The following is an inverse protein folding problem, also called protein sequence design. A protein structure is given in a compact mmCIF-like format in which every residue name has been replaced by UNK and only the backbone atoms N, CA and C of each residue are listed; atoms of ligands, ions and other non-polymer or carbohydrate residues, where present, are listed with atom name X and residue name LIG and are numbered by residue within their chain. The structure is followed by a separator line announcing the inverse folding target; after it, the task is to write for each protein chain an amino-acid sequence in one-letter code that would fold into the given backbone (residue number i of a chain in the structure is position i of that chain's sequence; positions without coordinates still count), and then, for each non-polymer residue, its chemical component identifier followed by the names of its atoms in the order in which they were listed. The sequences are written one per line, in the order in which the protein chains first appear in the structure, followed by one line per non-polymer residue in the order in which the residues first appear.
data_IF_494172402158
#
_entry.id   IF_494172402158
#
_cell.length_a   1.000
_cell.length_b   1.000
_cell.length_c   1.000
_cell.angle_alpha   90.00
_cell.angle_beta   90.00
_cell.angle_gamma   90.00
#
_symmetry.space_group_name_H-M   'P 1'
#
loop_
_entity.id
_entity.type
_entity.pdbx_description
1 polymer ?
#
# COMPACT_ATOMS: atom_id res chain seq x y z
N UNK A 1 12.78 -7.83 2.08
CA UNK A 1 12.82 -7.34 0.86
C UNK A 1 12.08 -6.15 0.40
N UNK A 2 10.73 -5.92 0.11
CA UNK A 2 10.17 -5.09 -0.28
C UNK A 2 10.82 -3.17 0.95
N UNK A 3 11.03 -3.38 2.38
CA UNK A 3 11.31 -2.09 2.65
C UNK A 3 12.65 -1.87 2.08
N UNK A 4 13.52 -2.82 1.87
CA UNK A 4 15.37 -2.31 1.42
C UNK A 4 14.93 -1.76 0.22
N UNK A 5 14.21 -2.30 -1.02
CA UNK A 5 13.56 -1.26 -2.06
C UNK A 5 13.12 -0.16 -2.15
N UNK A 6 12.21 -0.41 -1.20
CA UNK A 6 11.95 1.19 -0.74
C UNK A 6 12.65 1.96 -0.69
N UNK A 7 13.25 1.76 1.14
CA UNK A 7 14.03 3.12 1.83
C UNK A 7 15.40 3.12 0.22
N UNK A 8 15.83 2.21 -0.17
CA UNK A 8 16.61 2.47 -1.32
C UNK A 8 16.46 3.38 -1.86
N UNK A 9 15.53 2.92 -2.92
CA UNK A 9 14.95 3.82 -3.78
C UNK A 9 14.67 5.19 -3.34
N UNK A 10 14.05 5.50 -2.68
CA UNK A 10 13.49 7.09 -1.61
C UNK A 10 15.07 7.54 -1.33
N UNK A 11 16.27 6.77 -0.93
CA UNK A 11 17.67 7.40 -0.60
C UNK A 11 18.20 7.88 -1.80
N UNK A 12 17.83 6.99 -3.20
CA UNK A 12 18.59 7.36 -4.28
C UNK A 12 17.95 8.80 -4.93
N UNK A 13 16.67 8.52 -4.77
CA UNK A 13 16.11 10.48 -4.99
C UNK A 13 16.49 11.29 -4.50
N UNK A 14 16.51 10.68 -3.18
CA UNK A 14 17.29 12.31 -2.09
C UNK A 14 18.98 12.19 -2.48
N UNK A 15 19.17 11.44 -2.78
CA UNK A 15 21.32 11.62 -2.69
C UNK A 15 20.72 12.26 -4.24
N UNK A 16 20.33 11.49 -5.37
CA UNK A 16 20.46 12.41 -6.28
C UNK A 16 20.26 13.50 -6.66
N UNK A 17 18.63 14.24 -5.82
CA UNK A 17 18.63 15.91 -5.78
C UNK A 17 19.64 16.33 -5.29
N UNK A 18 20.17 15.47 -3.50
CA UNK A 18 21.42 16.45 -3.59
C UNK A 18 22.59 16.75 -4.32
N UNK A 19 23.08 16.09 -4.83
CA UNK A 19 24.00 16.02 -5.78
C UNK A 19 23.92 16.90 -7.25
N UNK A 20 22.78 16.85 -7.40
CA UNK A 20 22.59 18.12 -8.52
C UNK A 20 22.52 19.52 -8.02
N UNK A 21 21.98 19.74 -6.31
CA UNK A 21 22.22 20.87 -6.20
C UNK A 21 23.61 21.33 -5.82
N UNK A 22 23.83 20.93 -5.48
CA UNK A 22 26.08 21.14 -5.01
C UNK A 22 26.52 21.02 -6.15
N UNK A 23 26.16 20.66 -7.48
CA UNK A 23 26.61 20.93 -8.63
C UNK A 23 26.40 22.47 -9.22
N UNK A 24 25.04 22.83 -8.89
CA UNK A 24 24.77 24.02 -9.32
C UNK A 24 25.16 25.14 -7.96
N UNK A 25 26.48 24.27 -7.39
CA UNK A 25 26.85 25.31 -6.53
C UNK A 25 25.48 26.21 -5.36
N UNK A 26 24.69 25.48 -5.33
CA UNK A 26 23.38 25.60 -4.27
C UNK A 26 23.88 25.30 -2.86
N UNK A 27 23.98 25.75 -1.87
CA UNK A 27 23.39 25.55 -0.63
C UNK A 27 22.58 24.76 0.03
N UNK A 28 22.66 23.83 1.07
CA UNK A 28 21.70 22.99 1.72
C UNK A 28 20.29 23.98 1.94
N UNK A 29 20.91 25.15 2.51
CA UNK A 29 19.71 26.20 3.09
C UNK A 29 18.41 26.96 1.74
N UNK A 30 19.11 26.90 0.55
CA UNK A 30 18.41 26.63 -0.72
C UNK A 30 17.68 25.68 -0.91
N UNK A 31 17.72 24.62 -0.40
CA UNK A 31 15.97 23.70 -0.38
C UNK A 31 15.12 23.88 0.43
N UNK A 32 15.70 24.70 1.60
CA UNK A 32 14.30 24.69 2.71
C UNK A 32 13.85 25.86 2.62
N UNK A 33 12.79 26.18 1.87
CA UNK A 33 11.90 27.11 1.64
C UNK A 33 10.71 26.55 2.47
N UNK A 34 10.15 27.54 3.58
CA UNK A 34 9.23 26.90 4.52
C UNK A 34 8.19 27.64 3.66
N UNK A 35 7.49 28.96 2.75
CA UNK A 35 7.22 29.39 2.15
C UNK A 35 6.81 28.06 0.58
N UNK A 36 7.40 27.63 -0.14
CA UNK A 36 7.55 26.62 -0.94
C UNK A 36 6.90 25.05 -0.12
N UNK A 37 7.57 25.14 1.04
CA UNK A 37 7.02 23.79 1.82
C UNK A 37 5.57 23.37 2.05
N UNK A 38 5.08 25.15 2.24
CA UNK A 38 3.64 25.45 2.84
C UNK A 38 2.70 25.09 1.63
N UNK A 39 2.83 25.66 0.20
CA UNK A 39 3.13 25.47 -1.10
C UNK A 39 2.50 24.54 -1.37
N UNK A 40 3.67 23.42 -1.32
CA UNK A 40 3.30 22.34 -1.83
C UNK A 40 2.91 21.21 -1.23
N UNK A 41 3.29 21.02 -0.31
CA UNK A 41 2.84 20.11 1.14
C UNK A 41 0.99 20.95 0.92
N UNK A 42 0.85 21.56 1.66
CA UNK A 42 -0.63 22.33 1.99
C UNK A 42 -1.49 22.21 0.60
N UNK A 43 -1.09 22.79 -0.95
CA UNK A 43 -2.16 22.52 -2.08
C UNK A 43 -2.43 21.39 -2.30
N UNK A 44 -0.77 19.97 -2.07
CA UNK A 44 -1.54 18.96 -2.40
C UNK A 44 -1.99 18.57 -1.42
N UNK A 45 -1.97 18.25 -0.13
CA UNK A 45 -2.88 18.01 0.74
C UNK A 45 -3.91 18.30 0.61
N UNK A 46 -4.41 19.41 -0.02
CA UNK A 46 -5.74 19.86 0.13
C UNK A 46 -6.32 19.63 -1.15
N UNK A 47 -5.83 18.89 -2.26
CA UNK A 47 -6.00 18.87 -3.90
C UNK A 47 -6.17 17.24 -3.04
N UNK A 48 -5.89 16.34 -2.83
CA UNK A 48 -5.90 15.06 -2.53
C UNK A 48 -7.11 14.91 -1.62
N UNK A 49 -7.23 15.41 -0.47
CA UNK A 49 -7.85 15.47 0.34
C UNK A 49 -9.59 15.56 -0.14
N UNK A 50 -9.47 16.84 -1.01
CA UNK A 50 -10.64 17.07 -2.35
C UNK A 50 -11.17 16.22 -3.18
N UNK A 51 -10.03 15.22 -3.41
CA UNK A 51 -10.28 14.29 -4.75
C UNK A 51 -10.76 13.00 -4.22
N UNK A 52 -10.68 12.21 -2.30
CA UNK A 52 -10.73 11.50 -1.99
C UNK A 52 -11.59 11.51 -1.18
N UNK A 53 -12.56 10.49 -0.52
CA UNK A 53 -13.43 10.26 0.54
C UNK A 53 -12.89 10.32 1.41
N UNK A 54 -13.86 10.73 3.05
CA UNK A 54 -12.83 10.32 4.61
C UNK A 54 -12.59 8.64 4.56
N UNK A 55 -13.71 7.96 4.78
CA UNK A 55 -13.17 6.68 4.66
C UNK A 55 -11.89 5.94 3.79
N UNK A 56 -11.47 6.78 2.49
CA UNK A 56 -10.24 5.92 2.09
C UNK A 56 -8.68 6.94 2.55
N UNK A 57 -8.84 8.00 3.52
CA UNK A 57 -8.32 9.23 3.94
C UNK A 57 -7.50 8.67 5.06
N UNK A 58 -9.22 8.03 6.15
CA UNK A 58 -8.28 7.09 7.49
C UNK A 58 -7.42 5.69 7.64
N UNK A 59 -7.91 5.15 6.45
CA UNK A 59 -6.43 4.27 5.95
C UNK A 59 -5.38 3.97 5.54
N UNK A 60 -5.28 5.14 5.24
CA UNK A 60 -3.66 5.58 4.81
C UNK A 60 -2.76 5.33 6.03
N UNK A 61 -2.90 5.32 6.98
CA UNK A 61 -1.55 5.31 8.17
C UNK A 61 -1.41 3.30 8.13
N UNK A 62 -2.33 2.35 7.79
CA UNK A 62 -1.97 1.33 7.58
C UNK A 62 -1.38 0.76 6.45
N UNK A 63 -2.06 1.15 5.26
CA UNK A 63 -0.97 1.22 3.97
C UNK A 63 0.17 1.67 4.03
N UNK A 64 0.14 2.89 4.63
CA UNK A 64 2.03 3.13 4.96
C UNK A 64 2.75 2.22 5.26
N UNK A 65 1.86 1.92 6.61
CA UNK A 65 3.10 0.72 7.30
C UNK A 65 3.14 -0.75 6.27
N UNK A 66 2.03 -0.88 5.85
CA UNK A 66 2.41 -2.20 4.13
C UNK A 66 3.35 -1.77 3.73
N UNK A 67 3.38 0.07 3.35
CA UNK A 67 4.62 -0.25 2.11
C UNK A 67 5.68 -0.06 2.87
N UNK A 68 6.32 -0.01 4.07
CA UNK A 68 7.45 0.14 4.45
C UNK A 68 7.46 -0.90 5.42
N UNK A 69 6.57 -2.04 5.55
CA UNK A 69 6.88 -3.22 6.62
C UNK A 69 7.35 -4.49 6.36
N UNK A 70 7.32 -5.46 6.40
CA UNK A 70 7.66 -7.10 6.32
C UNK A 70 6.66 -7.61 5.39
N UNK A 71 6.88 -7.68 4.27
CA UNK A 71 5.93 -8.14 2.97
C UNK A 71 5.14 -9.22 3.29
N UNK A 72 4.33 -9.33 3.32
CA UNK A 72 3.21 -10.80 3.41
C UNK A 72 4.05 -12.13 3.88
N UNK A 73 2.83 -12.88 4.27
CA UNK A 73 3.46 -14.24 5.02
C UNK A 73 4.19 -15.28 3.65
N UNK A 74 5.46 -15.51 4.27
CA UNK A 74 6.36 -16.54 3.43
C UNK A 74 5.03 -17.32 2.13
N UNK A 75 5.24 -16.93 0.87
CA UNK A 75 4.02 -17.57 -0.04
C UNK A 75 4.70 -19.08 0.49
N UNK A 76 5.87 -19.33 0.50
CA UNK A 76 6.58 -21.26 0.59
C UNK A 76 5.68 -21.85 2.07
N UNK A 77 5.32 -20.79 2.97
CA UNK A 77 4.48 -22.10 4.21
C UNK A 77 3.43 -21.52 3.88
N UNK A 78 2.48 -20.77 3.24
CA UNK A 78 1.10 -21.14 3.00
C UNK A 78 0.70 -21.97 1.96
N UNK A 79 1.48 -22.32 1.29
CA UNK A 79 2.05 -23.30 0.08
C UNK A 79 2.01 -24.54 0.92
N UNK A 80 2.77 -24.79 2.00
CA UNK A 80 3.15 -25.88 2.83
C UNK A 80 2.03 -26.26 3.73
N UNK A 81 1.20 -24.91 3.89
CA UNK A 81 0.21 -25.60 4.91
C UNK A 81 -0.95 -26.17 4.19
N UNK A 82 -1.36 -25.41 2.90
CA UNK A 82 -2.14 -25.57 1.93
C UNK A 82 -2.18 -27.22 1.72
N UNK A 83 -0.49 -27.94 1.46
CA UNK A 83 -0.41 -29.09 1.17
C UNK A 83 -0.86 -29.93 1.91
N UNK A 84 -0.49 -29.67 3.49
CA UNK A 84 -0.53 -30.51 4.40
C UNK A 84 -2.28 -30.41 5.25
N UNK A 85 -2.99 -29.68 4.72
CA UNK A 85 -4.50 -29.60 4.75
C UNK A 85 -5.19 -30.76 3.28
N UNK A 86 -4.51 -30.67 2.03
CA UNK A 86 -4.51 -31.64 0.78
C UNK A 86 -4.73 -32.65 1.79
N UNK A 87 -3.29 -33.08 2.29
CA UNK A 87 -2.72 -34.68 2.84
C UNK A 87 -3.70 -35.26 3.80
N UNK A 88 -4.55 -34.31 4.87
CA UNK A 88 -5.59 -34.97 5.34
C UNK A 88 -6.82 -34.89 4.56
N UNK A 89 -7.29 -34.15 4.34
CA UNK A 89 -8.62 -34.68 3.53
C UNK A 89 -8.32 -35.50 2.77
N UNK A 90 -7.20 -35.75 1.76
CA UNK A 90 -7.18 -37.12 1.16
C UNK A 90 -7.36 -38.53 1.93
N UNK A 91 -6.54 -38.41 3.56
CA UNK A 91 -6.58 -39.60 4.16
C UNK A 91 -7.70 -39.72 5.01
N UNK A 92 -8.61 -38.76 5.71
CA UNK A 92 -8.93 -38.62 6.91
C UNK A 92 -10.89 -37.98 6.27
N UNK A 93 -10.37 -37.15 5.18
CA UNK A 93 -11.62 -36.75 4.67
C UNK A 93 -11.89 -35.85 5.17
N UNK A 94 -12.85 -34.26 4.46
CA UNK A 94 -13.31 -32.81 4.81
C UNK A 94 -13.03 -32.43 6.30
N UNK A 95 -14.41 -33.31 7.13
CA UNK A 95 -14.22 -33.45 8.48
C UNK A 95 -12.75 -32.89 9.37
N UNK A 96 -11.80 -33.69 8.81
CA UNK A 96 -10.66 -33.99 9.88
C UNK A 96 -10.06 -32.25 9.60
N UNK A 97 -10.33 -31.12 8.64
CA UNK A 97 -10.10 -29.95 8.96
C UNK A 97 -10.66 -29.12 9.67
N UNK A 98 -12.05 -29.41 10.74
CA UNK A 98 -12.61 -29.00 11.50
C UNK A 98 -11.72 -28.73 12.52
N UNK A 99 -10.65 -30.06 13.13
CA UNK A 99 -9.39 -30.11 13.95
C UNK A 99 -8.64 -28.92 13.76
N UNK A 100 -8.57 -28.26 12.71
CA UNK A 100 -7.32 -27.84 12.34
C UNK A 100 -7.78 -26.33 12.24
N UNK A 101 -9.01 -26.29 12.13
CA UNK A 101 -9.88 -24.64 11.86
C UNK A 101 -9.10 -23.79 13.27
N UNK A 102 -8.79 -24.08 14.52
CA UNK A 102 -8.91 -23.14 15.08
C UNK A 102 -7.25 -23.10 15.25
N UNK A 103 -6.16 -24.06 14.82
CA UNK A 103 -4.97 -23.45 14.45
C UNK A 103 -4.44 -22.36 13.31
N UNK A 104 -5.82 -22.03 12.43
CA UNK A 104 -5.56 -21.52 11.21
C UNK A 104 -5.63 -20.19 11.67
N UNK A 105 -4.64 -19.15 11.51
CA UNK A 105 -4.47 -17.74 11.95
C UNK A 105 -5.35 -16.91 10.92
N UNK A 106 -5.21 -17.25 9.69
CA UNK A 106 -5.76 -16.52 8.85
C UNK A 106 -7.00 -16.41 8.29
N UNK A 107 -7.54 -15.54 8.40
CA UNK A 107 -9.31 -15.54 8.54
C UNK A 107 -9.82 -15.76 7.27
N UNK A 108 -9.28 -15.92 5.86
CA UNK A 108 -9.14 -15.87 4.67
C UNK A 108 -9.29 -17.61 4.59
N UNK A 109 -7.87 -18.21 4.69
CA UNK A 109 -7.99 -19.27 4.72
C UNK A 109 -9.57 -20.11 5.73
N UNK A 110 -9.37 -19.63 7.29
CA UNK A 110 -10.27 -20.09 7.77
C UNK A 110 -11.47 -20.22 7.54
N UNK A 111 -12.19 -18.92 6.66
CA UNK A 111 -13.77 -19.27 6.18
C UNK A 111 -13.78 -20.05 5.56
N UNK A 112 -12.58 -19.90 4.31
CA UNK A 112 -12.58 -21.01 3.16
C UNK A 112 -12.72 -22.78 3.88
N UNK A 113 -12.00 -23.16 5.26
CA UNK A 113 -12.48 -24.18 5.24
C UNK A 113 -13.38 -24.38 6.18
N UNK A 114 -14.10 -23.45 6.85
CA UNK A 114 -15.61 -23.61 7.11
C UNK A 114 -16.58 -23.86 6.10
N UNK A 115 -16.51 -23.19 5.04
CA UNK A 115 -16.97 -23.25 4.26
C UNK A 115 -16.94 -25.13 3.19
N UNK A 116 -15.90 -25.42 3.28
CA UNK A 116 -15.44 -26.92 3.24
C UNK A 116 -16.47 -27.82 4.04
N UNK A 117 -15.64 -27.67 5.58
CA UNK A 117 -16.97 -28.62 6.26
C UNK A 117 -18.27 -28.33 6.42
N UNK A 118 -18.25 -27.24 6.09
CA UNK A 118 -19.99 -26.78 5.72
C UNK A 118 -20.94 -27.81 4.34
N UNK A 119 -20.03 -28.24 3.42
CA UNK A 119 -19.99 -29.40 2.17
C UNK A 119 -20.73 -28.23 1.03
N UNK A 120 -20.08 -27.00 1.39
CA UNK A 120 -20.71 -25.84 0.19
C UNK A 120 -20.02 -26.48 -1.39
N UNK A 121 -21.09 -25.98 -2.13
CA UNK A 121 -20.20 -26.72 -3.81
C UNK A 121 -19.05 -26.08 -4.08
N UNK A 122 -18.42 -26.59 -4.66
CA UNK A 122 -16.95 -26.00 -5.09
C UNK A 122 -17.09 -24.66 -6.23
N UNK A 123 -18.10 -24.62 -6.72
CA UNK A 123 -18.18 -23.28 -7.92
C UNK A 123 -18.43 -21.88 -6.95
N UNK A 124 -19.43 -22.62 -5.63
CA UNK A 124 -20.03 -21.28 -4.49
C UNK A 124 -18.40 -20.41 -3.81
N UNK A 125 -17.69 -22.11 -3.60
CA UNK A 125 -16.53 -21.52 -3.31
C UNK A 125 -15.44 -21.14 -3.59
N UNK A 126 -15.40 -21.35 -5.05
CA UNK A 126 -14.29 -20.58 -5.93
C UNK A 126 -15.34 -18.92 -6.18
N UNK A 127 -16.19 -18.87 -6.38
CA UNK A 127 -16.61 -17.52 -6.58
C UNK A 127 -16.91 -16.92 -5.42
N UNK A 128 -16.67 -17.39 -4.09
CA UNK A 128 -16.43 -16.86 -2.73
C UNK A 128 -14.85 -16.28 -2.62
N UNK A 129 -14.17 -16.92 -3.10
CA UNK A 129 -12.58 -16.52 -2.97
C UNK A 129 -12.50 -15.68 -3.61
N UNK A 130 -12.63 -15.42 -5.09
CA UNK A 130 -12.75 -14.54 -6.26
C UNK A 130 -13.27 -13.21 -5.80
N UNK A 131 -13.97 -13.36 -5.38
CA UNK A 131 -15.08 -12.34 -4.62
C UNK A 131 -14.49 -11.70 -3.53
N UNK A 132 -14.20 -11.78 -2.49
CA UNK A 132 -13.03 -11.25 -1.30
C UNK A 132 -11.76 -11.47 -1.95
N UNK A 133 -11.16 -11.74 -2.90
CA UNK A 133 -10.08 -11.27 -2.98
C UNK A 133 -9.95 -10.68 -3.90
N UNK A 134 -10.96 -10.24 -5.12
CA UNK A 134 -11.26 -8.79 -5.81
C UNK A 134 -11.42 -7.95 -4.75
N UNK A 135 -12.28 -7.89 -4.04
CA UNK A 135 -12.56 -6.78 -2.89
C UNK A 135 -11.70 -6.44 -2.01
N UNK A 136 -10.41 -7.48 -1.44
CA UNK A 136 -9.51 -6.78 -1.06
C UNK A 136 -8.41 -5.80 -1.80
N UNK A 137 -8.08 -6.74 -3.31
CA UNK A 137 -7.71 -6.03 -4.20
C UNK A 137 -7.93 -4.51 -4.43
N UNK A 138 -9.36 -4.34 -4.60
CA UNK A 138 -9.87 -2.99 -4.79
C UNK A 138 -9.43 -1.63 -4.00
N UNK A 139 -9.69 -2.38 -2.45
CA UNK A 139 -9.53 -1.66 -1.21
C UNK A 139 -7.96 -1.19 -1.41
N UNK A 140 -7.20 -2.05 -1.22
CA UNK A 140 -5.69 -1.97 -1.12
C UNK A 140 -5.38 -0.83 -2.30
N UNK A 141 -6.00 -0.94 -3.50
CA UNK A 141 -5.47 -0.05 -5.17
C UNK A 141 -6.32 0.96 -4.66
N UNK A 142 -7.66 1.61 -4.17
CA UNK A 142 -8.19 2.44 -4.00
C UNK A 142 -7.45 3.46 -2.68
N UNK A 143 -6.73 2.67 -2.11
CA UNK A 143 -5.97 3.51 -0.79
C UNK A 143 -4.37 3.96 -1.86
N UNK A 144 -3.98 2.88 -2.54
CA UNK A 144 -2.52 3.32 -2.96
C UNK A 144 -2.88 4.72 -3.95
N UNK A 145 -4.43 4.63 -4.83
CA UNK A 145 -4.64 5.64 -5.07
C UNK A 145 -4.39 7.11 -4.70
N UNK A 146 -5.20 7.29 -3.51
CA UNK A 146 -4.90 8.90 -2.58
C UNK A 146 -2.85 9.07 -3.00
N UNK A 147 -2.33 8.01 -2.70
CA UNK A 147 -0.34 8.67 -2.91
C UNK A 147 -0.47 8.62 -4.71
N UNK A 148 -1.02 7.91 -5.47
CA UNK A 148 -0.79 8.39 -6.52
C UNK A 148 -1.56 9.90 -6.63
N UNK A 149 -2.71 10.34 -6.57
CA UNK A 149 -3.07 11.44 -6.75
C UNK A 149 -2.26 12.34 -5.91
N UNK A 150 -1.68 12.68 -4.44
CA UNK A 150 -0.55 13.25 -3.95
C UNK A 150 0.58 13.36 -4.99
N UNK A 151 0.79 12.22 -5.40
CA UNK A 151 2.24 12.35 -6.60
C UNK A 151 2.32 13.40 -7.89
N UNK A 152 0.87 13.30 -8.50
CA UNK A 152 0.56 13.84 -9.64
C UNK A 152 0.00 15.10 -9.08
N UNK A 153 -0.41 15.59 -7.99
CA UNK A 153 -0.30 16.78 -7.69
C UNK A 153 0.43 17.83 -7.18
N UNK A 154 1.70 17.08 -6.47
CA UNK A 154 3.09 17.92 -6.32
C UNK A 154 3.75 18.67 -6.80
N UNK A 155 4.01 17.70 -7.87
CA UNK A 155 4.35 18.70 -9.27
C UNK A 155 3.95 20.20 -9.65
N UNK A 156 2.69 20.01 -9.76
CA UNK A 156 2.36 21.09 -10.39
C UNK A 156 1.98 22.14 -9.70
N UNK A 157 1.89 22.02 -8.20
CA UNK A 157 1.50 23.25 -6.91
C UNK A 157 3.14 23.34 -6.52
N UNK A 158 4.37 22.53 -6.85
CA UNK A 158 5.92 23.30 -7.05
C UNK A 158 5.87 24.45 -8.21
N UNK A 159 5.01 24.19 -9.65
CA UNK A 159 5.19 25.22 -10.38
C UNK A 159 4.79 26.29 -10.12
N UNK A 160 3.86 25.87 -9.09
CA UNK A 160 2.83 27.24 -8.65
C UNK A 160 3.51 28.41 -7.87
N UNK A 161 4.42 27.32 -6.97
CA UNK A 161 4.97 27.99 -5.75
C UNK A 161 6.41 28.94 -6.84
N UNK A 162 6.88 28.24 -7.68
CA UNK A 162 8.32 28.91 -8.67
C UNK A 162 7.72 29.91 -9.06
N UNK A 163 6.27 30.10 -9.75
CA UNK A 163 5.79 31.40 -10.24
C UNK A 163 5.44 32.31 -9.29
N UNK A 164 4.86 32.15 -8.02
CA UNK A 164 4.52 33.18 -6.96
C UNK A 164 5.83 33.55 -6.65
N UNK A 165 6.63 32.70 -6.03
CA UNK A 165 7.87 32.86 -5.74
C UNK A 165 8.64 34.19 -6.65
N UNK A 166 8.69 34.00 -8.34
CA UNK A 166 9.24 35.03 -9.26
C UNK A 166 8.41 36.21 -8.96
N UNK A 167 6.90 36.35 -8.72
CA UNK A 167 6.35 37.46 -8.34
C UNK A 167 6.67 37.72 -7.47
N UNK A 168 7.05 37.82 -6.55
CA UNK A 168 7.04 38.22 -5.43
C UNK A 168 8.33 39.01 -5.46
N UNK A 169 9.82 38.42 -6.41
CA UNK A 169 11.16 38.93 -6.26
C UNK A 169 10.74 40.28 -7.46
N UNK A 170 10.16 40.25 -8.45
CA UNK A 170 9.43 41.10 -9.60
C UNK A 170 9.08 42.16 -9.46
N UNK A 171 7.74 42.02 -8.51
CA UNK A 171 6.82 42.75 -8.22
C UNK A 171 7.24 43.52 -6.73
#
# INVERSE_FOLDING_TARGET
MLAITTIGGLLISLLALAAALFLEGGGAGGLFSLSALIIVAGGTLGATVMSHGFHELRRLPGVLLLAFGKGTPHQKEVARQLLEFGEIVRRQGVLALEEQLEQVTDPFLRQTIALLVDGTDSKEIEAFLRTDTQLYKDQVTRSARVFQTAGGYAPTMGIIGTVMGLVHVLG
#
